data_IF_495659767654
#
_entry.id   IF_495659767654
#
_cell.length_a   1.000
_cell.length_b   1.000
_cell.length_c   1.000
_cell.angle_alpha   90.00
_cell.angle_beta   90.00
_cell.angle_gamma   90.00
#
_symmetry.space_group_name_H-M   'P 1'
#
loop_
_entity.id
_entity.type
_entity.pdbx_description
1 polymer ?
#
# COMPACT_ATOMS: atom_id res chain seq x y z
N UNK A 1 10.58 -18.06 -7.93
CA UNK A 1 9.93 -16.85 -8.45
C UNK A 1 8.43 -16.48 -7.75
N UNK A 2 7.93 -14.87 -7.13
CA UNK A 2 6.89 -14.49 -6.46
C UNK A 2 5.64 -15.21 -7.25
N UNK A 3 4.37 -15.69 -6.44
CA UNK A 3 3.88 -15.77 -7.19
C UNK A 3 2.87 -14.50 -7.96
N UNK A 4 2.85 -13.40 -7.72
CA UNK A 4 2.83 -12.31 -8.67
C UNK A 4 3.19 -11.84 -9.67
N UNK A 5 4.68 -12.70 -10.38
CA UNK A 5 5.12 -12.59 -11.40
C UNK A 5 4.67 -13.79 -12.54
N UNK A 6 4.13 -14.94 -12.01
CA UNK A 6 3.30 -15.40 -12.94
C UNK A 6 1.81 -15.02 -13.34
N UNK A 7 1.00 -14.08 -12.45
CA UNK A 7 -0.26 -13.20 -13.47
C UNK A 7 -0.08 -12.25 -14.22
N UNK A 8 1.00 -11.53 -13.80
CA UNK A 8 1.05 -10.72 -15.09
C UNK A 8 1.76 -11.07 -16.64
N UNK A 9 2.02 -12.52 -16.61
CA UNK A 9 2.26 -12.94 -17.70
C UNK A 9 0.41 -13.15 -18.79
N UNK A 10 -0.27 -13.23 -18.14
CA UNK A 10 -1.85 -13.59 -18.30
C UNK A 10 -2.93 -12.59 -19.00
N UNK A 11 -2.75 -11.48 -18.56
CA UNK A 11 -3.88 -10.95 -18.83
C UNK A 11 -2.65 -9.38 -19.21
N UNK A 12 -2.97 -8.84 -20.52
CA UNK A 12 -2.70 -7.63 -20.76
C UNK A 12 -4.05 -6.34 -20.09
N UNK A 13 -4.20 -6.27 -18.96
CA UNK A 13 -4.98 -5.45 -18.54
C UNK A 13 -4.48 -4.18 -18.99
N UNK A 14 -5.79 -3.66 -20.00
CA UNK A 14 -5.86 -2.58 -20.62
C UNK A 14 -5.45 -1.20 -19.48
N UNK A 15 -4.33 -0.85 -18.91
CA UNK A 15 -4.19 -0.31 -17.75
C UNK A 15 -4.62 1.50 -17.72
N UNK A 16 -5.41 1.47 -18.81
CA UNK A 16 -6.04 2.99 -19.19
C UNK A 16 -7.50 3.12 -19.37
N UNK A 17 -8.26 1.69 -18.73
CA UNK A 17 -9.41 1.47 -18.18
C UNK A 17 -9.92 1.45 -16.87
N UNK A 18 -9.10 1.95 -16.12
CA UNK A 18 -9.69 1.63 -14.30
C UNK A 18 -10.56 3.11 -14.66
N UNK A 19 -11.68 2.24 -13.53
CA UNK A 19 -13.11 3.47 -13.07
C UNK A 19 -12.12 4.93 -12.80
N UNK A 20 -13.09 6.07 -13.39
CA UNK A 20 -12.52 7.19 -12.85
C UNK A 20 -13.58 7.96 -12.22
N UNK A 21 -14.63 7.59 -12.34
CA UNK A 21 -16.27 8.44 -11.60
C UNK A 21 -15.78 7.65 -10.21
N UNK A 22 -16.03 8.56 -9.16
CA UNK A 22 -15.79 8.51 -7.36
C UNK A 22 -17.01 7.71 -7.05
N UNK A 23 -17.83 7.85 -7.23
CA UNK A 23 -18.91 7.29 -6.66
C UNK A 23 -18.95 5.86 -6.96
N UNK A 24 -18.79 5.91 -8.40
CA UNK A 24 -18.49 3.85 -8.63
C UNK A 24 -17.65 3.48 -8.06
N UNK A 25 -16.07 4.29 -7.90
CA UNK A 25 -15.04 3.64 -7.03
C UNK A 25 -15.51 3.57 -5.39
N UNK A 26 -16.74 4.48 -4.92
CA UNK A 26 -16.60 4.29 -3.34
C UNK A 26 -17.87 2.77 -3.78
N UNK A 27 -18.84 2.75 -4.69
CA UNK A 27 -19.57 1.07 -4.78
C UNK A 27 -18.65 0.18 -4.79
N UNK A 28 -17.66 0.16 -5.59
CA UNK A 28 -17.17 -0.91 -5.74
C UNK A 28 -15.83 -1.05 -5.07
N UNK A 29 -16.02 0.01 -3.63
CA UNK A 29 -14.94 -0.58 -2.98
C UNK A 29 -14.71 -1.53 -2.12
N UNK A 30 -13.69 -2.49 -1.65
CA UNK A 30 -13.57 -3.82 -1.35
C UNK A 30 -12.42 -4.12 -0.70
N UNK A 31 -12.47 -3.03 0.35
CA UNK A 31 -10.93 -3.28 1.21
C UNK A 31 -10.51 -4.63 1.86
N UNK A 32 -9.23 -4.78 1.55
CA UNK A 32 -8.90 -6.27 1.79
C UNK A 32 -7.44 -6.00 2.49
N UNK A 33 -7.01 -6.68 3.62
CA UNK A 33 -5.72 -7.08 4.82
C UNK A 33 -5.05 -7.39 3.49
N UNK A 34 -3.65 -7.06 3.77
CA UNK A 34 -2.51 -8.26 3.23
C UNK A 34 -2.15 -8.69 4.09
N UNK A 35 -1.54 -9.62 3.87
CA UNK A 35 -1.15 -10.59 5.03
C UNK A 35 0.30 -9.82 5.66
N UNK A 36 0.81 -10.33 6.79
CA UNK A 36 1.73 -10.04 6.95
C UNK A 36 2.07 -8.46 8.10
N UNK A 37 2.67 -8.19 8.42
CA UNK A 37 3.24 -6.59 8.86
C UNK A 37 4.72 -6.13 8.20
N UNK A 38 4.41 -4.72 8.22
CA UNK A 38 5.33 -3.83 6.93
C UNK A 38 6.18 -3.06 8.02
N UNK A 39 7.43 -2.64 7.68
CA UNK A 39 8.43 -1.69 7.79
C UNK A 39 8.68 -0.89 6.81
N UNK A 40 9.04 0.35 6.99
CA UNK A 40 9.41 1.41 6.07
C UNK A 40 10.91 1.74 6.89
N UNK A 41 11.63 1.21 5.38
CA UNK A 41 13.70 1.19 5.76
C UNK A 41 14.14 2.48 4.88
N UNK A 42 15.18 2.80 5.30
CA UNK A 42 16.14 2.97 4.46
C UNK A 42 17.45 2.67 4.72
N UNK A 43 18.08 1.29 4.41
CA UNK A 43 19.03 0.81 4.07
C UNK A 43 20.43 1.71 3.97
N UNK A 44 21.53 1.47 4.87
CA UNK A 44 22.79 2.70 4.05
C UNK A 44 23.20 1.78 3.35
N UNK A 45 23.76 2.88 2.89
CA UNK A 45 24.88 1.78 1.22
C UNK A 45 25.70 0.67 1.67
N UNK A 46 26.43 0.57 3.13
CA UNK A 46 27.15 -0.42 3.26
C UNK A 46 25.97 -2.20 3.60
N UNK A 47 24.51 -1.66 4.18
CA UNK A 47 23.47 -2.51 4.26
C UNK A 47 22.99 -2.80 2.82
N UNK A 48 23.15 -2.03 2.03
CA UNK A 48 22.69 -2.79 0.71
C UNK A 48 23.79 -3.15 0.03
N UNK A 49 25.34 -2.76 -0.09
CA UNK A 49 25.98 -4.01 -0.70
C UNK A 49 26.35 -5.59 0.03
N UNK A 50 25.73 -5.04 1.37
CA UNK A 50 25.84 -6.46 2.05
C UNK A 50 24.87 -7.64 2.14
N UNK A 51 23.68 -6.96 1.08
CA UNK A 51 22.47 -7.76 0.93
C UNK A 51 22.14 -7.35 -0.61
N UNK A 52 22.85 -8.10 -1.30
CA UNK A 52 22.25 -7.93 -2.78
C UNK A 52 20.81 -8.22 -3.27
N UNK A 53 19.94 -7.26 -4.30
CA UNK A 53 19.20 -7.72 -4.52
C UNK A 53 17.72 -7.80 -3.57
N UNK A 54 18.31 -6.64 -2.07
CA UNK A 54 17.09 -6.69 -0.78
C UNK A 54 15.78 -5.96 -1.19
N UNK A 55 16.64 -4.52 -2.66
CA UNK A 55 14.98 -4.11 -3.35
C UNK A 55 14.06 -5.21 -3.87
N UNK A 56 14.59 -6.34 -4.06
CA UNK A 56 13.54 -7.22 -5.01
C UNK A 56 12.19 -8.25 -3.85
N UNK A 57 13.18 -8.12 -2.61
CA UNK A 57 12.52 -8.43 -1.33
C UNK A 57 10.93 -7.45 -1.11
N UNK A 58 11.17 -6.06 -1.26
CA UNK A 58 10.50 -5.30 -1.07
C UNK A 58 8.91 -5.06 -1.54
N UNK A 59 7.96 -4.92 -0.93
CA UNK A 59 6.44 -4.91 -1.31
C UNK A 59 6.72 -3.34 -2.80
N UNK A 60 7.47 -2.82 -1.86
CA UNK A 60 7.22 -0.91 -2.45
C UNK A 60 9.14 -0.60 -2.07
N UNK A 61 9.38 0.27 -3.17
CA UNK A 61 10.56 1.04 -3.40
C UNK A 61 10.52 2.26 -4.18
N UNK A 62 11.06 3.05 -3.41
CA UNK A 62 11.24 4.82 -3.12
C UNK A 62 12.48 5.37 -3.59
N UNK A 63 12.91 6.01 -4.44
CA UNK A 63 14.51 6.67 -4.43
C UNK A 63 14.40 8.19 -4.18
N UNK A 64 14.88 8.21 -2.87
CA UNK A 64 14.37 9.71 -2.38
C UNK A 64 15.95 10.25 -1.74
N UNK A 65 16.19 11.23 -2.05
CA UNK A 65 17.57 11.87 -1.71
C UNK A 65 18.37 11.57 -0.30
N UNK A 66 17.76 10.99 0.84
CA UNK A 66 17.85 10.56 1.83
C UNK A 66 18.60 9.04 1.88
N UNK A 67 17.95 8.39 0.51
CA UNK A 67 18.62 6.78 0.01
C UNK A 67 17.65 6.11 -0.58
N UNK A 68 17.34 4.70 -0.50
CA UNK A 68 16.49 3.66 -1.20
C UNK A 68 15.47 3.91 -0.05
N UNK A 69 13.62 4.22 -0.02
CA UNK A 69 12.78 3.75 0.46
C UNK A 69 12.41 2.42 0.32
N UNK A 70 12.72 1.60 1.14
CA UNK A 70 12.45 -0.14 1.12
C UNK A 70 10.48 -0.33 2.57
N UNK A 71 9.50 -0.95 1.63
CA UNK A 71 8.59 -1.54 2.69
C UNK A 71 8.67 -2.92 2.49
N UNK A 72 9.46 -3.07 3.52
CA UNK A 72 9.65 -4.67 3.66
C UNK A 72 9.14 -5.63 5.02
N UNK A 73 9.09 -6.86 4.46
CA UNK A 73 7.98 -7.64 5.56
C UNK A 73 8.84 -7.24 7.31
N UNK A 74 8.18 -7.05 8.42
CA UNK A 74 9.08 -6.54 9.54
C UNK A 74 9.74 -7.69 10.25
N UNK A 75 9.61 -8.80 9.79
CA UNK A 75 10.96 -9.72 10.07
C UNK A 75 12.16 -9.98 9.28
N UNK A 76 12.39 -9.34 7.97
CA UNK A 76 13.45 -9.14 7.26
C UNK A 76 13.68 -8.12 8.08
N UNK A 77 13.03 -6.74 7.90
CA UNK A 77 14.21 -5.70 8.76
C UNK A 77 14.75 -6.12 9.79
N UNK A 78 14.19 -6.36 10.80
CA UNK A 78 14.19 -7.15 12.16
C UNK A 78 15.51 -8.10 11.68
N UNK A 79 16.14 -9.08 10.87
CA UNK A 79 17.29 -9.68 10.94
C UNK A 79 17.95 -9.15 10.49
N UNK A 80 18.08 -8.22 9.32
CA UNK A 80 19.15 -7.29 8.81
C UNK A 80 19.12 -6.16 9.91
N UNK A 81 18.88 -6.03 11.41
CA UNK A 81 18.88 -4.90 11.97
C UNK A 81 18.62 -3.48 11.72
N UNK A 82 17.76 -3.38 10.20
CA UNK A 82 17.73 -2.04 10.25
C UNK A 82 16.64 -1.34 10.94
N UNK A 83 16.95 -0.24 10.61
CA UNK A 83 16.07 0.99 11.59
C UNK A 83 14.86 1.50 10.97
N UNK A 84 13.99 1.11 11.58
CA UNK A 84 12.68 1.76 11.56
C UNK A 84 11.81 1.92 12.83
N UNK A 85 10.68 2.70 12.36
CA UNK A 85 9.42 3.21 13.62
C UNK A 85 8.14 2.33 13.32
N UNK A 86 7.83 1.64 14.33
CA UNK A 86 6.57 0.85 14.13
C UNK A 86 6.80 -0.31 13.10
N UNK A 87 5.36 -0.76 13.21
CA UNK A 87 4.67 -1.78 12.40
C UNK A 87 3.66 -1.06 11.89
N UNK A 88 3.32 -1.89 10.47
CA UNK A 88 2.43 -1.46 9.35
C UNK A 88 1.92 -2.31 8.89
N UNK A 89 0.39 -2.27 8.84
CA UNK A 89 -0.19 -3.40 8.14
C UNK A 89 -1.43 -2.89 6.69
N UNK A 90 -0.41 -3.53 5.48
CA UNK A 90 -1.34 -2.99 4.50
C UNK A 90 -3.00 -3.47 4.37
N UNK A 91 -3.63 -2.52 3.82
CA UNK A 91 -4.98 -2.44 2.92
C UNK A 91 -5.30 -2.18 1.34
N UNK A 92 -5.56 -3.34 0.74
CA UNK A 92 -5.79 -2.93 -0.48
C UNK A 92 -7.37 -2.63 -0.67
N UNK A 93 -7.23 -0.93 -1.52
CA UNK A 93 -8.67 -0.82 -1.84
C UNK A 93 -9.38 -2.09 -2.82
N UNK A 94 -8.57 -2.68 -3.82
CA UNK A 94 -9.31 -3.82 -4.54
C UNK A 94 -10.25 -3.57 -5.17
N UNK A 95 -10.10 -1.97 -5.93
CA UNK A 95 -10.88 -1.65 -7.05
C UNK A 95 -9.76 -1.12 -7.81
N UNK A 96 -10.41 -1.09 -9.11
CA UNK A 96 -9.37 -0.60 -10.11
C UNK A 96 -9.61 0.76 -10.79
N UNK A 97 -8.48 1.17 -9.42
CA UNK A 97 -9.12 2.79 -9.92
C UNK A 97 -8.07 3.42 -11.09
N UNK A 98 -8.48 4.22 -12.11
CA UNK A 98 -7.75 4.94 -12.91
C UNK A 98 -6.52 5.71 -11.93
N UNK A 99 -5.74 6.03 -12.39
CA UNK A 99 -4.42 7.35 -12.20
C UNK A 99 -4.85 8.75 -12.48
N UNK A 100 -6.13 8.54 -12.98
CA UNK A 100 -6.62 9.73 -13.14
C UNK A 100 -7.34 9.91 -12.48
N UNK A 101 -8.44 9.16 -11.43
CA UNK A 101 -9.37 9.30 -10.98
C UNK A 101 -9.13 10.65 -9.87
N UNK A 102 -10.22 11.57 -9.80
CA UNK A 102 -9.95 12.27 -8.45
C UNK A 102 -10.40 12.03 -7.16
N UNK A 103 -10.45 12.26 -6.36
CA UNK A 103 -10.65 12.31 -5.26
C UNK A 103 -10.67 10.75 -3.83
N UNK A 104 -10.32 9.87 -4.48
CA UNK A 104 -10.49 8.72 -3.87
C UNK A 104 -9.95 8.48 -2.58
N UNK A 105 -8.29 9.35 -3.15
CA UNK A 105 -7.21 8.94 -1.87
C UNK A 105 -7.74 10.32 -1.18
N UNK A 106 -8.50 11.25 -1.43
CA UNK A 106 -8.62 12.41 -0.47
C UNK A 106 -10.04 11.74 0.83
N UNK A 107 -10.95 11.07 -0.30
CA UNK A 107 -11.98 10.16 0.78
C UNK A 107 -11.38 9.65 1.74
N UNK A 108 -10.27 8.56 1.18
CA UNK A 108 -9.99 7.54 2.40
C UNK A 108 -9.07 8.59 3.24
N UNK A 109 -8.42 9.09 3.34
CA UNK A 109 -7.61 9.81 4.16
C UNK A 109 -8.09 10.62 4.78
N UNK A 110 -9.29 11.33 4.59
CA UNK A 110 -9.95 12.00 5.65
C UNK A 110 -10.56 11.14 6.36
N UNK A 111 -11.25 9.79 5.89
CA UNK A 111 -12.47 9.58 7.03
C UNK A 111 -11.58 8.65 7.43
N UNK A 112 -10.54 7.76 7.21
CA UNK A 112 -9.33 7.78 8.48
C UNK A 112 -9.08 8.94 9.31
N UNK A 113 -8.43 9.61 9.13
CA UNK A 113 -8.06 11.25 9.85
C UNK A 113 -9.25 11.74 10.81
N UNK A 114 -10.63 11.60 10.52
CA UNK A 114 -11.33 11.62 11.36
C UNK A 114 -11.59 10.94 12.70
N UNK A 115 -11.22 9.76 12.28
CA UNK A 115 -10.69 8.62 13.53
C UNK A 115 -9.46 8.92 14.22
N UNK A 116 -8.74 9.53 14.06
CA UNK A 116 -7.23 9.61 14.24
C UNK A 116 -6.34 8.48 13.51
N UNK A 117 -6.57 7.80 12.69
CA UNK A 117 -5.81 7.05 12.20
C UNK A 117 -4.97 7.69 10.67
N UNK A 118 -3.69 7.93 11.01
CA UNK A 118 -2.90 8.46 10.23
C UNK A 118 -2.73 7.16 8.91
N UNK A 119 -2.76 7.98 7.23
CA UNK A 119 -3.17 6.71 6.72
C UNK A 119 -1.84 7.41 5.73
N UNK A 120 -1.15 6.14 4.79
CA UNK A 120 0.02 6.02 4.28
C UNK A 120 -0.31 5.73 2.64
N UNK A 121 -0.77 6.17 1.95
CA UNK A 121 -0.78 5.78 0.95
C UNK A 121 -0.39 5.49 -0.21
N UNK A 122 -0.51 4.54 -1.29
CA UNK A 122 0.41 4.08 -2.13
C UNK A 122 -0.09 4.12 -3.20
N UNK A 123 -0.50 4.51 -4.58
CA UNK A 123 -1.31 4.50 -5.69
C UNK A 123 -0.03 3.51 -6.11
N UNK A 124 -0.65 2.38 -6.86
CA UNK A 124 0.02 1.61 -7.67
C UNK A 124 -0.92 1.69 -9.07
N UNK A 125 -0.48 1.12 -10.30
CA UNK A 125 -1.04 0.43 -11.41
C UNK A 125 -2.40 0.13 -11.68
N UNK A 126 -3.03 -0.50 -10.46
CA UNK A 126 -4.15 -1.24 -10.66
C UNK A 126 -5.05 -0.60 -9.38
N UNK A 127 -4.14 -0.63 -8.32
CA UNK A 127 -5.08 -0.70 -6.96
C UNK A 127 -4.27 0.39 -6.09
N UNK A 128 -5.06 1.23 -5.61
CA UNK A 128 -4.45 1.82 -4.04
C UNK A 128 -4.20 1.10 -2.81
N UNK A 129 -3.43 1.11 -2.07
CA UNK A 129 -2.85 0.48 -0.95
C UNK A 129 -3.04 1.59 0.35
N UNK A 130 -3.52 1.37 1.26
CA UNK A 130 -2.89 1.90 2.64
C UNK A 130 -2.72 1.10 3.66
N UNK A 131 -1.15 1.92 4.23
CA UNK A 131 -0.67 1.18 5.28
C UNK A 131 -0.90 2.70 6.77
N UNK A 132 -1.42 1.87 7.40
CA UNK A 132 -1.92 2.10 8.67
C UNK A 132 -0.78 1.34 9.91
N UNK A 133 -0.58 1.84 11.16
CA UNK A 133 0.00 0.88 12.16
C UNK A 133 -1.25 0.34 12.48
N UNK A 134 -0.19 -0.91 12.66
CA UNK A 134 -0.79 -2.70 12.68
C UNK A 134 -1.93 -2.29 14.27
N UNK A 135 -1.64 -1.61 15.06
CA UNK A 135 -2.46 -1.61 16.10
C UNK A 135 -3.94 -1.24 15.73
N UNK A 136 -4.34 -0.08 14.57
CA UNK A 136 -5.51 0.19 14.08
C UNK A 136 -5.78 -0.15 12.76
N UNK A 137 -4.86 -1.73 12.16
CA UNK A 137 -5.67 -2.53 10.98
C UNK A 137 -7.11 -2.56 11.17
N UNK A 138 -7.46 -2.91 12.40
CA UNK A 138 -9.00 -3.59 12.30
C UNK A 138 -9.54 -2.62 12.47
N UNK A 139 -9.48 -1.48 12.83
CA UNK A 139 -10.35 -0.37 13.03
C UNK A 139 -10.40 0.69 11.32
N UNK A 140 -9.49 0.61 10.93
CA UNK A 140 -9.21 1.02 9.42
C UNK A 140 -10.03 0.17 8.35
N UNK A 141 -9.81 -1.11 8.31
CA UNK A 141 -10.47 -1.94 7.73
C UNK A 141 -12.25 -1.87 8.04
N UNK A 142 -12.83 -1.51 9.31
CA UNK A 142 -14.22 -1.59 9.46
C UNK A 142 -14.68 0.00 9.05
N UNK A 143 -13.89 1.07 9.55
CA UNK A 143 -14.32 2.20 8.51
C UNK A 143 -13.99 2.38 7.44
N UNK A 144 -13.26 2.05 6.02
CA UNK A 144 -12.86 1.52 5.11
C UNK A 144 -14.60 0.52 4.29
N UNK A 145 -14.48 -0.10 4.83
CA UNK A 145 -16.13 -0.62 4.41
C UNK A 145 -17.38 0.12 5.03
N UNK A 146 -17.06 1.19 5.53
CA UNK A 146 -18.22 1.68 5.76
C UNK A 146 -18.42 3.05 4.62
N UNK A 147 -17.49 3.27 3.77
CA UNK A 147 -17.45 4.09 2.43
C UNK A 147 -18.27 3.14 1.10
N UNK A 148 -18.29 2.25 1.58
CA UNK A 148 -19.45 1.32 0.55
C UNK A 148 -20.44 2.28 0.20
N UNK A 149 -21.13 2.43 -0.55
CA UNK A 149 -22.21 3.40 -0.98
C UNK A 149 -22.54 4.42 -0.24
N UNK A 150 -21.83 5.29 0.63
CA UNK A 150 -21.77 7.03 0.85
C UNK A 150 -22.34 7.68 -0.54
N UNK A 151 -22.97 8.75 -0.66
CA UNK A 151 -22.85 10.27 -1.24
C UNK A 151 -21.49 10.72 -0.79
N UNK A 152 -20.82 11.18 -2.19
CA UNK A 152 -19.92 12.09 -2.41
C UNK A 152 -20.31 13.22 -1.80
#
# INVERSE_FOLDING_TARGET
PMAWQLRAKREQVDVMNGITDLQQLLNSLAPRVLSGEWAFCTPTPAQLDATPRLADEALSTFRESEGLSLLLPIERATELELSFDGSFTGITLDVHSSLHAVGLTAVVATRLGEYGISANVIAAAFHDHVFVQTADAARALDILNSLHGQPC
#
